data_IF_720269755850
#
_entry.id   IF_720269755850
#
_cell.length_a   1.000
_cell.length_b   1.000
_cell.length_c   1.000
_cell.angle_alpha   90.00
_cell.angle_beta   90.00
_cell.angle_gamma   90.00
#
_symmetry.space_group_name_H-M   'P 1'
#
loop_
_entity.id
_entity.type
_entity.pdbx_description
1 polymer ?
#
# COMPACT_ATOMS: atom_id res chain seq x y z
N UNK A 1 4.20 -17.12 35.93
CA UNK A 1 3.87 -16.21 35.35
C UNK A 1 2.31 -16.13 34.18
N UNK A 2 1.62 -16.68 33.80
CA UNK A 2 0.86 -16.90 33.25
C UNK A 2 -0.53 -16.21 33.84
N UNK A 3 -1.06 -16.69 35.39
CA UNK A 3 -1.75 -15.83 36.08
C UNK A 3 -1.60 -14.06 35.83
N UNK A 4 -0.45 -13.33 35.53
CA UNK A 4 -0.04 -12.23 35.71
C UNK A 4 -0.60 -11.60 33.80
N UNK A 5 -0.43 -12.38 33.13
CA UNK A 5 -0.79 -12.09 32.02
C UNK A 5 -2.19 -12.20 31.46
N UNK A 6 -3.04 -12.94 32.27
CA UNK A 6 -4.40 -13.26 32.21
C UNK A 6 -5.36 -12.33 33.02
N UNK A 7 -4.72 -11.30 33.50
CA UNK A 7 -5.19 -10.63 34.52
C UNK A 7 -4.63 -9.47 33.78
N UNK A 8 -3.93 -9.19 32.98
CA UNK A 8 -3.67 -7.85 32.65
C UNK A 8 -4.19 -7.69 31.32
N UNK A 9 -4.54 -9.28 30.34
CA UNK A 9 -5.32 -8.93 29.21
C UNK A 9 -6.38 -8.79 29.43
N UNK A 10 -7.03 -9.13 30.74
CA UNK A 10 -8.98 -8.90 30.69
C UNK A 10 -8.68 -7.77 31.13
N UNK A 11 -7.87 -7.09 31.68
CA UNK A 11 -8.28 -5.63 32.47
C UNK A 11 -7.79 -4.72 31.11
N UNK A 12 -7.30 -4.99 29.90
CA UNK A 12 -7.30 -4.65 28.45
C UNK A 12 -8.30 -4.82 28.39
N UNK A 13 -9.04 -6.25 27.62
CA UNK A 13 -9.88 -6.53 27.39
C UNK A 13 -11.25 -5.74 27.85
N UNK A 14 -11.00 -5.17 29.33
CA UNK A 14 -12.23 -4.50 29.94
C UNK A 14 -12.29 -3.08 29.67
N UNK A 15 -10.93 -2.41 29.75
CA UNK A 15 -10.65 -0.99 29.02
C UNK A 15 -11.15 -0.84 27.72
N UNK A 16 -10.61 -1.74 26.88
CA UNK A 16 -11.39 -1.58 25.35
C UNK A 16 -12.61 -1.72 25.67
N UNK A 17 -13.43 -2.52 25.72
CA UNK A 17 -14.76 -2.74 26.42
C UNK A 17 -15.46 -1.13 26.71
N UNK A 18 -14.62 -0.59 28.16
CA UNK A 18 -15.50 0.41 28.01
C UNK A 18 -15.08 1.79 27.71
N UNK A 19 -13.83 1.97 26.89
CA UNK A 19 -13.38 2.99 26.06
C UNK A 19 -14.40 2.89 24.66
N UNK A 20 -14.92 1.83 23.99
CA UNK A 20 -15.78 1.23 23.16
C UNK A 20 -16.89 1.76 23.71
N UNK A 21 -17.15 1.43 24.66
CA UNK A 21 -18.78 1.62 24.83
C UNK A 21 -19.48 3.11 25.16
N UNK A 22 -17.89 3.84 26.45
CA UNK A 22 -18.39 5.08 26.08
C UNK A 22 -18.32 5.94 24.92
N UNK A 23 -17.31 5.59 23.98
CA UNK A 23 -17.02 6.51 22.74
C UNK A 23 -18.83 5.86 21.50
N UNK A 24 -18.83 4.60 21.78
CA UNK A 24 -20.15 4.57 20.77
C UNK A 24 -21.45 5.44 20.89
N UNK A 25 -21.70 5.36 22.81
CA UNK A 25 -22.67 6.01 23.20
C UNK A 25 -22.65 7.82 22.53
N UNK A 26 -21.52 8.62 21.97
CA UNK A 26 -21.74 9.37 22.18
C UNK A 26 -22.04 10.00 20.78
N UNK A 27 -22.79 11.19 20.86
CA UNK A 27 -22.98 11.56 19.27
C UNK A 27 -21.94 12.17 18.16
N UNK A 28 -20.68 12.24 19.03
CA UNK A 28 -20.12 12.89 18.07
C UNK A 28 -19.30 11.46 17.43
N UNK A 29 -19.30 10.35 18.20
CA UNK A 29 -18.22 8.81 17.39
C UNK A 29 -19.20 8.26 16.63
N UNK A 30 -21.12 8.27 16.84
CA UNK A 30 -21.48 7.66 16.07
C UNK A 30 -21.81 8.96 14.79
N UNK A 31 -21.47 10.16 14.71
CA UNK A 31 -21.31 10.70 13.31
C UNK A 31 -19.89 10.42 12.82
N UNK A 32 -18.48 10.15 13.30
CA UNK A 32 -17.43 9.66 12.55
C UNK A 32 -17.98 8.66 12.30
N UNK A 33 -18.11 7.84 12.87
CA UNK A 33 -18.79 5.94 12.19
C UNK A 33 -19.63 6.55 10.86
N UNK A 34 -20.54 6.52 11.50
CA UNK A 34 -21.55 7.03 10.06
C UNK A 34 -20.85 7.83 8.93
N UNK A 35 -20.11 9.08 9.11
CA UNK A 35 -19.45 9.48 8.40
C UNK A 35 -18.08 8.51 7.38
N UNK A 36 -17.26 7.89 8.00
CA UNK A 36 -16.17 6.07 7.70
C UNK A 36 -17.11 5.52 7.10
N UNK A 37 -18.50 4.73 7.28
CA UNK A 37 -19.00 3.91 6.55
C UNK A 37 -19.16 4.53 5.34
N UNK A 38 -19.81 5.35 5.58
CA UNK A 38 -20.22 6.01 4.01
C UNK A 38 -19.14 5.97 3.11
N UNK A 39 -17.84 6.74 3.60
CA UNK A 39 -16.47 6.83 2.89
C UNK A 39 -16.03 5.15 2.47
N UNK A 40 -16.28 4.65 3.45
CA UNK A 40 -15.92 3.14 3.07
C UNK A 40 -17.28 2.38 1.82
N UNK A 41 -18.04 2.84 1.99
CA UNK A 41 -19.17 2.17 0.97
C UNK A 41 -18.73 2.76 -0.43
N UNK A 42 -18.06 4.09 -1.03
CA UNK A 42 -17.75 4.97 -2.25
C UNK A 42 -16.85 4.20 -2.83
N UNK A 43 -15.52 4.16 -1.23
CA UNK A 43 -14.57 3.54 -1.64
C UNK A 43 -15.02 1.98 -2.49
N UNK A 44 -15.43 0.92 -2.07
CA UNK A 44 -16.18 -0.11 -2.20
C UNK A 44 -16.82 0.15 -3.88
N UNK A 45 -17.36 0.16 -3.81
CA UNK A 45 -17.63 0.89 -5.31
C UNK A 45 -16.57 1.12 -6.32
N UNK A 46 -15.80 2.35 -5.79
CA UNK A 46 -14.88 2.65 -7.20
C UNK A 46 -14.21 1.35 -6.69
N UNK A 47 -13.39 0.60 -6.10
CA UNK A 47 -12.71 -0.89 -6.36
C UNK A 47 -13.48 -1.69 -7.10
N UNK A 48 -15.16 -2.06 -7.10
CA UNK A 48 -15.50 -2.60 -7.75
C UNK A 48 -15.90 -2.38 -9.27
N UNK A 49 -16.30 -0.76 -9.45
CA UNK A 49 -15.66 -0.46 -10.92
C UNK A 49 -14.75 -0.57 -11.30
N UNK A 50 -13.27 -0.20 -11.04
CA UNK A 50 -12.17 -0.43 -11.42
C UNK A 50 -12.03 -1.86 -12.27
N UNK A 51 -12.49 -3.07 -11.14
CA UNK A 51 -12.30 -4.49 -11.01
C UNK A 51 -13.38 -4.20 -12.78
N UNK A 52 -14.47 -4.15 -12.74
CA UNK A 52 -15.34 -4.73 -13.72
C UNK A 52 -14.99 -3.92 -15.04
N UNK A 53 -14.24 -2.48 -14.72
CA UNK A 53 -13.70 -2.18 -16.42
C UNK A 53 -12.77 -2.95 -17.10
N UNK A 54 -11.42 -3.53 -15.98
CA UNK A 54 -11.06 -4.34 -16.28
C UNK A 54 -11.38 -5.57 -16.74
N UNK A 55 -12.43 -6.43 -16.04
CA UNK A 55 -13.12 -7.82 -16.48
C UNK A 55 -13.53 -7.61 -17.81
N UNK A 56 -14.35 -6.59 -18.10
CA UNK A 56 -15.24 -6.11 -19.24
C UNK A 56 -13.75 -5.64 -20.67
N UNK A 57 -12.67 -5.11 -20.48
CA UNK A 57 -11.85 -5.02 -21.16
C UNK A 57 -11.16 -6.59 -21.58
N UNK A 58 -11.15 -7.54 -20.70
CA UNK A 58 -10.23 -8.87 -21.02
C UNK A 58 -11.64 -9.73 -21.81
N UNK A 59 -12.59 -9.24 -21.68
CA UNK A 59 -13.84 -10.17 -22.43
C UNK A 59 -14.86 -10.90 -21.55
N UNK A 60 -14.79 -10.78 -20.42
CA UNK A 60 -15.44 -11.80 -19.21
C UNK A 60 -16.42 -10.38 -18.58
N UNK A 61 -17.65 -11.08 -19.05
CA UNK A 61 -18.75 -10.58 -18.58
C UNK A 61 -19.08 -11.06 -17.11
N UNK A 62 -18.78 -9.88 -16.31
CA UNK A 62 -19.17 -9.84 -14.94
C UNK A 62 -20.17 -9.01 -14.39
N UNK A 63 -21.62 -9.00 -14.02
CA UNK A 63 -22.49 -8.44 -13.25
C UNK A 63 -21.64 -7.14 -12.14
N UNK A 64 -21.96 -5.98 -12.37
CA UNK A 64 -21.63 -4.67 -11.79
C UNK A 64 -21.35 -5.06 -9.61
N UNK A 65 -22.90 -6.30 -9.54
CA UNK A 65 -23.08 -5.98 -8.06
C UNK A 65 -21.80 -7.40 -8.02
N UNK A 66 -21.62 -8.49 -9.11
CA UNK A 66 -20.49 -9.77 -8.64
C UNK A 66 -19.13 -8.99 -8.40
N UNK A 67 -19.36 -8.01 -9.53
CA UNK A 67 -17.86 -7.57 -9.17
C UNK A 67 -17.65 -6.65 -7.87
N UNK A 68 -18.44 -6.19 -7.75
CA UNK A 68 -18.35 -5.19 -6.25
C UNK A 68 -17.92 -6.33 -5.09
N UNK A 69 -18.94 -7.21 -5.07
CA UNK A 69 -18.82 -8.60 -3.84
C UNK A 69 -17.68 -9.41 -4.20
N UNK A 70 -17.17 -9.71 -5.63
CA UNK A 70 -15.45 -10.89 -5.55
C UNK A 70 -14.49 -9.92 -5.04
N UNK A 71 -14.63 -8.19 -5.48
CA UNK A 71 -13.65 -7.44 -4.74
C UNK A 71 -13.16 -7.70 -3.48
N UNK A 72 -14.60 -7.19 -2.58
CA UNK A 72 -15.17 -7.20 -1.48
C UNK A 72 -14.47 -8.34 -0.47
N UNK A 73 -14.85 -9.42 -1.08
CA UNK A 73 -14.66 -11.47 -0.43
C UNK A 73 -13.08 -11.05 -0.38
N UNK A 74 -12.28 -11.17 -1.47
CA UNK A 74 -10.93 -11.25 -1.77
C UNK A 74 -10.43 -10.51 -0.94
N UNK A 75 -10.53 -9.05 -0.83
CA UNK A 75 -9.98 -8.40 0.03
C UNK A 75 -10.02 -8.43 1.32
N UNK A 76 -11.64 -8.87 2.17
CA UNK A 76 -11.01 -9.38 3.26
C UNK A 76 -10.43 -10.35 3.67
N UNK A 77 -10.33 -11.07 2.93
CA UNK A 77 -9.66 -12.41 3.12
C UNK A 77 -8.69 -12.36 2.95
N UNK A 78 -7.87 -11.36 1.71
CA UNK A 78 -6.32 -10.59 1.76
C UNK A 78 -5.87 -10.13 2.97
N UNK A 79 -6.65 -9.30 3.65
CA UNK A 79 -6.41 -8.58 4.96
C UNK A 79 -6.38 -9.73 6.03
N UNK A 80 -6.00 -11.10 6.14
CA UNK A 80 -6.30 -11.96 6.95
C UNK A 80 -4.23 -11.61 7.27
N UNK A 81 -3.98 -12.08 7.81
CA UNK A 81 -2.07 -12.06 8.55
C UNK A 81 -1.73 -13.69 8.17
N UNK A 82 -2.43 -14.32 7.25
CA UNK A 82 -2.08 -15.30 7.18
C UNK A 82 -1.01 -15.17 5.74
N UNK A 83 -0.90 -14.38 4.76
CA UNK A 83 -0.28 -14.07 4.04
C UNK A 83 0.16 -13.08 4.05
N UNK A 84 1.33 -12.18 3.34
CA UNK A 84 1.96 -11.23 3.04
C UNK A 84 0.89 -10.06 1.79
N UNK A 85 0.28 -9.24 2.57
CA UNK A 85 -0.24 -8.28 1.49
C UNK A 85 -1.83 -8.93 0.77
N UNK A 86 -1.80 -10.34 1.54
CA UNK A 86 -3.16 -11.02 1.19
C UNK A 86 -2.93 -11.60 -0.50
N UNK A 87 -1.65 -11.81 -0.68
CA UNK A 87 -0.69 -11.98 -2.43
C UNK A 87 -1.39 -13.60 -2.39
N UNK A 88 -2.03 -14.06 -3.63
CA UNK A 88 -2.60 -15.21 -3.73
C UNK A 88 -3.53 -15.88 -2.71
N UNK A 89 -4.27 -14.86 -1.95
CA UNK A 89 -5.45 -15.30 -1.24
C UNK A 89 -6.68 -14.61 -1.96
N UNK A 90 -5.93 -13.03 -2.21
CA UNK A 90 -7.20 -12.19 -2.62
C UNK A 90 -7.40 -12.60 -3.78
N UNK A 91 -6.20 -13.09 -4.93
CA UNK A 91 -6.55 -13.75 -6.51
C UNK A 91 -7.68 -14.93 -6.76
N UNK A 92 -7.40 -16.01 -5.75
CA UNK A 92 -8.18 -17.36 -5.46
C UNK A 92 -9.17 -16.65 -4.91
N UNK A 93 -9.49 -15.98 -4.16
CA UNK A 93 -11.10 -15.28 -3.75
C UNK A 93 -11.71 -14.83 -4.80
N UNK A 94 -11.30 -14.32 -5.88
CA UNK A 94 -12.16 -13.40 -6.81
C UNK A 94 -12.67 -14.45 -8.14
N UNK A 95 -11.34 -15.54 -8.38
CA UNK A 95 -11.45 -16.84 -8.84
C UNK A 95 -12.56 -17.60 -8.67
N UNK A 96 -12.38 -18.35 -7.17
CA UNK A 96 -13.18 -18.50 -6.50
C UNK A 96 -14.58 -18.50 -6.72
N UNK A 97 -15.12 -17.02 -6.26
CA UNK A 97 -16.14 -16.47 -6.87
C UNK A 97 -17.20 -16.51 -7.91
N UNK A 98 -15.91 -15.81 -8.71
CA UNK A 98 -16.86 -15.63 -10.31
C UNK A 98 -16.71 -17.20 -11.06
N UNK A 99 -16.24 -18.27 -10.82
CA UNK A 99 -16.35 -19.98 -11.00
C UNK A 99 -17.48 -20.23 -10.40
N UNK A 100 -18.25 -19.97 -9.30
CA UNK A 100 -18.79 -20.03 -8.11
C UNK A 100 -18.53 -22.03 -7.75
N UNK A 101 -17.23 -21.70 -7.27
CA UNK A 101 -16.40 -22.86 -7.17
C UNK A 101 -16.73 -23.56 -5.99
N UNK A 102 -17.46 -24.76 -5.60
CA UNK A 102 -17.67 -24.89 -4.06
C UNK A 102 -15.89 -24.88 -3.39
N UNK A 103 -16.49 -23.90 -2.13
CA UNK A 103 -15.63 -23.66 -1.38
C UNK A 103 -14.63 -24.30 -0.92
N UNK A 104 -14.41 -25.96 -1.01
CA UNK A 104 -14.17 -27.10 -0.59
C UNK A 104 -13.33 -27.65 -2.06
N UNK A 105 -14.06 -26.92 -3.05
CA UNK A 105 -13.11 -27.93 -4.41
C UNK A 105 -11.93 -27.04 -4.88
N UNK A 106 -10.60 -26.95 -4.21
CA UNK A 106 -9.48 -26.16 -5.05
C UNK A 106 -8.71 -27.01 -6.47
N UNK A 107 -9.55 -27.48 -6.67
CA UNK A 107 -9.08 -27.51 -8.43
C UNK A 107 -9.89 -26.65 -9.11
N UNK A 108 -8.61 -25.70 -9.30
CA UNK A 108 -8.58 -24.46 -10.57
C UNK A 108 -8.42 -24.74 -11.72
N UNK A 109 -9.43 -24.14 -13.25
CA UNK A 109 -9.00 -24.18 -14.17
C UNK A 109 -7.92 -23.63 -14.31
N UNK A 110 -6.50 -24.30 -14.98
CA UNK A 110 -5.52 -23.27 -15.33
C UNK A 110 -5.18 -22.49 -16.20
N UNK A 111 -6.48 -22.44 -16.80
CA UNK A 111 -6.51 -21.44 -18.08
C UNK A 111 -7.79 -20.31 -17.99
N UNK A 112 -7.84 -19.94 -17.87
CA UNK A 112 -8.75 -18.38 -17.72
C UNK A 112 -8.69 -16.82 -17.59
N UNK A 113 -8.85 -16.24 -19.03
CA UNK A 113 -9.26 -15.04 -18.87
C UNK A 113 -9.64 -13.81 -17.76
N UNK A 114 -10.29 -14.82 -16.95
CA UNK A 114 -10.37 -14.27 -15.23
C UNK A 114 -9.07 -13.93 -14.90
N UNK A 115 -8.13 -14.62 -15.01
CA UNK A 115 -6.73 -14.60 -14.51
C UNK A 115 -6.23 -13.89 -14.59
N UNK A 116 -6.14 -13.21 -16.33
CA UNK A 116 -5.87 -11.93 -16.58
C UNK A 116 -6.56 -10.80 -15.68
N UNK A 117 -7.57 -10.47 -15.72
CA UNK A 117 -8.06 -9.48 -15.30
C UNK A 117 -7.81 -9.24 -13.69
N UNK A 118 -7.79 -10.03 -12.51
CA UNK A 118 -7.52 -10.26 -11.53
C UNK A 118 -6.17 -10.02 -11.11
N UNK A 119 -5.05 -10.21 -12.27
CA UNK A 119 -4.30 -9.56 -11.88
C UNK A 119 -3.60 -8.28 -12.27
N UNK A 120 -3.97 -8.23 -13.71
CA UNK A 120 -4.38 -7.05 -13.77
C UNK A 120 -4.72 -5.72 -12.86
N UNK A 121 -5.84 -6.56 -12.37
CA UNK A 121 -6.25 -5.24 -11.66
C UNK A 121 -5.26 -5.14 -10.31
N UNK A 122 -5.18 -6.69 -9.53
CA UNK A 122 -3.82 -6.63 -8.36
C UNK A 122 -2.77 -5.56 -8.95
N UNK A 123 -2.14 -5.61 -10.11
CA UNK A 123 -1.32 -4.37 -10.69
C UNK A 123 -1.83 -2.83 -10.61
N UNK A 124 -2.93 -2.77 -11.35
CA UNK A 124 -3.18 -0.99 -11.29
C UNK A 124 -3.75 -1.14 -10.11
N UNK A 125 -3.93 -1.81 -9.03
CA UNK A 125 -4.27 -0.87 -7.21
C UNK A 125 -3.84 -1.03 -6.22
N UNK A 126 -2.46 -1.88 -6.63
CA UNK A 126 -1.84 -2.49 -5.45
C UNK A 126 0.20 -1.81 -5.53
N UNK A 127 0.20 -2.23 -6.95
CA UNK A 127 1.84 -2.15 -7.17
C UNK A 127 1.78 -0.86 -7.64
N UNK A 128 1.06 -0.46 -8.82
CA UNK A 128 1.18 1.51 -9.44
C UNK A 128 0.64 2.25 -8.30
N UNK A 129 0.45 1.99 -7.29
CA UNK A 129 -0.26 3.27 -6.04
C UNK A 129 1.21 3.69 -5.24
N UNK A 130 1.53 1.64 -4.72
CA UNK A 130 3.09 1.49 -4.08
C UNK A 130 4.27 2.62 -4.94
N UNK A 131 4.33 2.17 -6.51
CA UNK A 131 5.32 3.09 -7.50
C UNK A 131 5.72 4.40 -7.42
N UNK A 132 4.02 4.83 -7.53
CA UNK A 132 3.72 6.51 -7.29
C UNK A 132 4.40 6.90 -5.78
N UNK A 133 3.85 6.51 -4.98
CA UNK A 133 4.12 6.80 -3.72
C UNK A 133 5.75 6.32 -3.50
N UNK A 134 6.63 5.69 -3.88
CA UNK A 134 7.52 5.46 -3.17
C UNK A 134 8.38 6.76 -4.28
N UNK A 135 7.73 7.04 -5.46
CA UNK A 135 8.86 8.20 -6.44
C UNK A 135 8.04 9.60 -5.03
N UNK A 136 7.59 9.33 -5.12
CA UNK A 136 6.77 10.80 -4.41
C UNK A 136 7.67 11.31 -2.98
N UNK A 137 7.93 10.04 -1.91
CA UNK A 137 8.50 10.27 -1.10
C UNK A 137 10.36 10.11 -1.44
N UNK A 138 10.87 9.52 -2.24
CA UNK A 138 12.52 9.48 -2.64
C UNK A 138 12.42 10.85 -3.11
N UNK A 139 11.48 11.39 -3.60
CA UNK A 139 11.50 12.76 -4.37
C UNK A 139 11.17 14.19 -3.19
N UNK A 140 10.32 13.87 -2.28
CA UNK A 140 10.51 14.48 -0.74
C UNK A 140 11.54 14.77 0.15
N UNK A 141 12.04 13.24 0.19
CA UNK A 141 13.34 13.10 1.03
C UNK A 141 14.69 13.77 0.19
N UNK A 142 15.07 13.67 -0.89
CA UNK A 142 15.54 14.16 -1.83
C UNK A 142 15.97 15.78 -1.54
N UNK A 143 14.52 16.18 -1.53
CA UNK A 143 14.44 17.55 -1.47
C UNK A 143 14.49 18.04 -0.15
N UNK A 144 14.89 17.07 0.81
CA UNK A 144 15.07 17.70 2.58
C UNK A 144 16.53 17.98 2.87
N UNK A 145 17.36 17.00 1.52
CA UNK A 145 18.69 17.03 1.74
C UNK A 145 19.48 18.04 1.21
N UNK A 146 19.64 18.91 1.32
CA UNK A 146 20.39 20.32 1.81
C UNK A 146 21.92 19.33 1.41
N UNK A 147 22.39 19.37 0.31
CA UNK A 147 24.06 18.88 0.28
C UNK A 147 24.62 19.67 1.14
N UNK A 148 25.31 18.85 2.28
CA UNK A 148 26.33 20.00 2.95
C UNK A 148 26.98 20.85 2.45
N UNK A 149 27.18 21.57 2.29
CA UNK A 149 28.77 23.01 1.67
C UNK A 149 29.78 22.06 2.39
N UNK A 150 30.47 21.03 1.75
CA UNK A 150 31.29 20.34 1.86
C UNK A 150 32.75 20.80 2.08
N UNK A 151 33.30 20.13 3.30
CA UNK A 151 34.20 21.36 4.04
C UNK A 151 35.43 21.52 3.17
N UNK A 152 35.60 23.37 3.05
CA UNK A 152 36.91 23.89 2.12
C UNK A 152 38.00 22.81 2.32
N UNK A 153 38.50 22.57 1.42
CA UNK A 153 39.41 22.07 1.47
C UNK A 153 40.93 22.69 0.57
N UNK A 154 41.75 22.65 1.40
CA UNK A 154 42.73 23.16 1.13
C UNK A 154 43.60 22.70 -0.21
N UNK A 155 44.15 23.48 -1.11
CA UNK A 155 44.66 22.89 -2.17
C UNK A 155 45.89 22.54 -1.99
N UNK A 156 46.51 21.42 -2.35
CA UNK A 156 47.78 20.96 -1.90
C UNK A 156 48.91 21.56 -2.62
N UNK A 157 48.76 21.99 -3.09
CA UNK A 157 49.97 23.01 -4.27
C UNK A 157 49.80 24.49 -3.99
N UNK A 158 48.64 25.21 -3.78
CA UNK A 158 48.96 26.51 -3.66
C UNK A 158 48.72 27.19 -2.36
N UNK A 159 47.76 26.19 -1.79
CA UNK A 159 47.24 26.03 -0.10
C UNK A 159 46.01 26.98 -0.35
N UNK A 160 45.09 27.78 -1.20
CA UNK A 160 44.21 28.30 -1.46
C UNK A 160 43.28 27.32 -0.95
N UNK A 161 42.08 28.19 -0.49
CA UNK A 161 41.00 27.43 0.36
C UNK A 161 39.54 27.38 -0.82
N UNK A 162 39.56 26.39 -1.47
CA UNK A 162 38.42 26.04 -2.58
C UNK A 162 37.05 24.97 -2.11
N UNK A 163 36.13 25.39 -3.10
CA UNK A 163 35.14 24.86 -2.49
C UNK A 163 35.38 23.46 -3.49
N UNK A 164 34.81 22.26 -2.81
CA UNK A 164 35.04 21.00 -4.34
C UNK A 164 34.18 21.27 -5.00
N UNK A 165 33.54 21.69 -5.29
CA UNK A 165 32.78 21.82 -6.35
C UNK A 165 33.53 22.22 -7.86
N UNK A 166 34.30 23.60 -7.21
CA UNK A 166 35.56 24.08 -8.11
C UNK A 166 36.94 23.30 -7.89
N UNK A 167 37.16 22.63 -7.22
CA UNK A 167 38.69 22.24 -6.77
C UNK A 167 39.22 21.70 -8.35
N UNK A 168 38.20 21.04 -8.98
CA UNK A 168 38.72 20.28 -10.34
C UNK A 168 38.97 21.18 -11.80
N UNK A 169 38.06 22.57 -11.47
CA UNK A 169 38.61 23.85 -12.17
C UNK A 169 39.91 24.33 -11.87
N UNK A 170 40.17 24.28 -10.79
CA UNK A 170 41.43 24.98 -10.20
C UNK A 170 42.45 24.35 -10.49
N UNK A 171 42.36 23.07 -10.32
CA UNK A 171 43.82 21.74 -10.19
C UNK A 171 44.14 22.41 -12.05
N UNK A 172 43.34 21.83 -12.74
CA UNK A 172 43.61 22.10 -14.58
C UNK A 172 43.94 23.41 -15.16
N UNK A 173 43.23 24.82 -14.51
CA UNK A 173 43.36 26.18 -15.04
C UNK A 173 45.28 26.40 -14.13
N UNK A 174 45.81 26.36 -13.19
CA UNK A 174 46.30 26.97 -12.26
C UNK A 174 47.65 25.97 -12.08
N UNK A 175 47.27 25.23 -12.36
CA UNK A 175 48.28 23.88 -11.88
C UNK A 175 48.35 22.67 -13.28
N UNK A 176 48.09 23.01 -14.20
CA UNK A 176 48.49 22.28 -15.65
C UNK A 176 50.13 22.23 -15.86
N UNK A 177 50.83 21.37 -15.41
CA UNK A 177 52.03 20.98 -15.88
C UNK A 177 51.77 21.20 -17.60
N UNK A 178 53.09 21.93 -17.96
CA UNK A 178 53.43 21.43 -19.18
C UNK A 178 55.05 20.55 -18.68
#
# INVERSE_FOLDING_TARGET
RGKKYAKQTNEWIEEVCMMSRQNLGSSKSRKVFCVGFLMSLVSWIFYGISFLVIAVSVGFAVGFFESIMAVMGANAIGNLPITIGGSGLAEFGIVAYLNNLNPFNLVIPDEGLEWNAVIGWRIATYYVPIAITWILLVKLALSRYTKPETIRDKCPVCGDIINDNEFAGHMQNKHSTE
#
